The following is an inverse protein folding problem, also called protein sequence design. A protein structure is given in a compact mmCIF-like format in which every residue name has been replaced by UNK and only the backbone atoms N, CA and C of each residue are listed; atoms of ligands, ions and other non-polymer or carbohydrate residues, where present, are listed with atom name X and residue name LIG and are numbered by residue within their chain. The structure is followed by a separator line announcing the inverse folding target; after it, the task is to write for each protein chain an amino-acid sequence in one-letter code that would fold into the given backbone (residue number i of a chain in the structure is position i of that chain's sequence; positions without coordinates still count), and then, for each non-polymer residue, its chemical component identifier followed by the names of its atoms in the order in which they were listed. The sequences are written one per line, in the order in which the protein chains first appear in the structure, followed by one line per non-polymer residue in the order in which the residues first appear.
data_IF_642030306989
#
_entry.id   IF_642030306989
#
_cell.length_a   1.000
_cell.length_b   1.000
_cell.length_c   1.000
_cell.angle_alpha   90.00
_cell.angle_beta   90.00
_cell.angle_gamma   90.00
#
_symmetry.space_group_name_H-M   'P 1'
#
loop_
_entity.id
_entity.type
_entity.pdbx_description
1 polymer ?
#
# COMPACT_ATOMS: atom_id res chain seq x y z
N UNK A 1 5.82 4.38 -4.54
CA UNK A 1 5.74 3.64 -3.22
C UNK A 1 5.61 4.15 -1.90
N UNK A 2 4.81 3.73 -1.25
CA UNK A 2 3.93 4.17 -0.05
C UNK A 2 3.80 2.79 1.11
N UNK A 3 4.29 2.94 2.50
CA UNK A 3 4.06 2.36 3.13
C UNK A 3 4.47 0.40 2.25
N UNK A 4 3.77 -0.07 2.58
CA UNK A 4 4.13 -1.82 2.17
C UNK A 4 2.92 -1.96 0.25
N UNK A 5 2.39 -0.38 -0.25
CA UNK A 5 2.23 -0.72 -1.66
C UNK A 5 2.96 -0.32 -3.02
N UNK A 6 3.48 -0.74 -3.63
CA UNK A 6 3.95 -0.39 -5.05
C UNK A 6 2.72 -0.33 -6.03
N UNK A 7 2.48 0.65 -6.69
CA UNK A 7 2.00 1.38 -7.84
C UNK A 7 2.60 2.16 -8.69
N UNK A 8 2.52 2.32 -9.91
CA UNK A 8 3.13 3.24 -11.04
C UNK A 8 2.61 4.49 -11.18
N UNK A 9 1.28 4.89 -10.27
CA UNK A 9 0.40 6.04 -10.19
C UNK A 9 0.59 6.50 -8.84
N UNK A 10 -0.22 7.39 -8.47
CA UNK A 10 -1.08 7.55 -7.34
C UNK A 10 -2.53 6.70 -6.69
N UNK A 11 -2.93 6.11 -7.88
CA UNK A 11 -4.29 5.66 -7.99
C UNK A 11 -4.49 4.50 -7.52
N UNK A 12 -2.69 3.92 -8.51
CA UNK A 12 -2.47 2.73 -7.67
C UNK A 12 -2.61 2.19 -6.37
N UNK A 13 -1.93 2.91 -5.42
CA UNK A 13 -1.94 3.17 -4.35
C UNK A 13 -2.95 3.23 -3.10
N UNK A 14 -3.93 3.86 -4.01
CA UNK A 14 -5.21 4.29 -3.44
C UNK A 14 -6.30 2.97 -3.42
N UNK A 15 -6.36 2.90 -4.76
CA UNK A 15 -6.58 1.24 -5.03
C UNK A 15 -6.02 0.03 -3.92
N UNK A 16 -5.13 0.03 -3.85
CA UNK A 16 -4.36 -1.00 -2.63
C UNK A 16 -4.53 -0.98 -1.60
N UNK A 17 -4.89 0.73 -1.13
CA UNK A 17 -5.21 1.45 0.14
C UNK A 17 -6.80 0.54 0.64
N UNK A 18 -7.39 0.99 -0.69
CA UNK A 18 -8.90 0.29 -0.26
C UNK A 18 -9.30 -1.68 -0.19
N UNK A 19 -8.61 -1.57 -1.02
CA UNK A 19 -8.04 -3.29 -1.32
C UNK A 19 -8.12 -3.96 0.18
N UNK A 20 -7.15 -3.27 0.93
CA UNK A 20 -6.30 -3.54 2.44
C UNK A 20 -7.90 -3.28 3.31
N UNK A 21 -8.10 -2.17 3.09
CA UNK A 21 -9.48 -1.76 4.14
C UNK A 21 -10.49 -2.95 3.89
N UNK A 22 -10.95 -3.10 2.93
CA UNK A 22 -12.24 -3.77 2.41
C UNK A 22 -11.78 -5.23 2.72
N UNK A 23 -10.49 -5.65 2.94
CA UNK A 23 -10.02 -6.79 2.96
C UNK A 23 -10.50 -7.91 1.87
N UNK A 24 -10.57 -7.02 1.09
CA UNK A 24 -10.50 -8.36 -0.63
C UNK A 24 -9.47 -9.08 -0.78
N UNK A 25 -10.29 -10.36 -1.30
CA UNK A 25 -9.62 -11.56 -1.32
C UNK A 25 -7.97 -11.43 -1.88
N UNK A 26 -7.89 -10.25 -2.46
CA UNK A 26 -6.15 -10.12 -3.11
C UNK A 26 -5.03 -10.02 -2.17
N UNK A 27 -5.23 -9.50 -0.97
CA UNK A 27 -4.59 -9.26 -0.03
C UNK A 27 -4.98 -10.88 0.95
N UNK A 28 -6.01 -11.41 1.01
CA UNK A 28 -6.00 -12.77 1.56
C UNK A 28 -6.35 -12.87 3.26
N UNK A 29 -6.37 -13.79 3.97
CA UNK A 29 -6.43 -13.44 5.93
C UNK A 29 -5.45 -14.44 6.03
N UNK A 30 -4.43 -13.89 6.89
CA UNK A 30 -3.69 -14.24 7.72
C UNK A 30 -3.94 -15.17 8.63
N UNK A 31 -4.12 -16.38 8.58
CA UNK A 31 -4.43 -17.24 9.81
C UNK A 31 -2.98 -17.71 10.62
N UNK A 32 -3.94 -17.82 11.81
CA UNK A 32 -3.07 -17.94 12.78
C UNK A 32 -2.47 -17.25 13.71
N UNK A 33 -2.04 -15.64 13.00
CA UNK A 33 -2.04 -14.53 13.73
C UNK A 33 -3.28 -13.83 15.02
N UNK A 34 -2.99 -14.10 16.16
CA UNK A 34 -3.79 -13.19 17.14
C UNK A 34 -3.51 -12.07 17.12
N UNK A 35 -3.70 -11.47 16.43
CA UNK A 35 -3.85 -9.98 16.26
C UNK A 35 -4.88 -9.44 14.99
N UNK A 36 -4.88 -8.16 15.61
CA UNK A 36 -5.94 -7.01 14.49
C UNK A 36 -5.09 -7.23 13.02
N UNK A 37 -5.70 -7.14 11.90
CA UNK A 37 -4.91 -6.64 10.62
C UNK A 37 -4.42 -4.84 10.68
N UNK A 38 -3.49 -4.86 10.50
CA UNK A 38 -2.89 -3.41 10.67
C UNK A 38 -3.58 -2.65 9.61
N UNK A 39 -4.44 -1.51 9.74
CA UNK A 39 -5.23 -0.70 9.63
C UNK A 39 -4.18 0.58 8.50
N UNK A 40 -4.17 0.85 7.28
CA UNK A 40 -3.48 1.37 6.22
C UNK A 40 -3.60 2.81 6.77
N UNK A 41 -2.65 3.07 6.99
CA UNK A 41 -2.39 5.18 7.41
C UNK A 41 -3.39 5.60 6.15
N UNK A 42 -3.51 7.05 6.49
CA UNK A 42 -4.34 8.09 5.70
C UNK A 42 -3.29 8.70 4.91
N UNK A 43 -3.25 8.46 3.55
CA UNK A 43 -3.07 8.85 2.29
C UNK A 43 -2.38 10.41 2.69
N UNK A 44 -1.38 10.98 2.15
CA UNK A 44 -0.79 12.26 2.22
C UNK A 44 -1.63 13.10 1.33
N UNK A 45 -2.10 14.05 1.99
CA UNK A 45 -2.70 15.04 0.99
C UNK A 45 -1.65 15.82 -0.47
N UNK A 46 -0.58 15.09 -0.84
CA UNK A 46 0.70 15.27 -1.76
C UNK A 46 0.30 14.52 -2.25
N UNK A 47 0.50 14.12 -3.94
CA UNK A 47 0.51 13.22 -4.85
C UNK A 47 1.83 12.74 -4.37
N UNK A 48 2.22 11.06 -4.08
CA UNK A 48 3.30 10.69 -4.60
C UNK A 48 4.48 10.53 -5.63
N UNK A 49 5.53 10.51 -5.73
CA UNK A 49 6.59 11.00 -6.06
C UNK A 49 7.18 9.61 -6.69
N UNK A 50 6.89 8.76 -8.11
CA UNK A 50 7.95 7.73 -8.26
C UNK A 50 9.41 8.17 -7.58
N UNK A 51 9.75 7.19 -7.07
CA UNK A 51 11.40 6.81 -6.27
C UNK A 51 12.11 7.05 -7.49
N UNK A 52 13.20 8.22 -7.91
CA UNK A 52 14.38 7.58 -8.66
C UNK A 52 15.45 6.57 -8.28
N UNK A 53 15.45 6.21 -8.76
CA UNK A 53 16.86 5.48 -8.63
C UNK A 53 18.26 6.16 -8.51
N UNK A 54 18.83 6.46 -7.82
CA UNK A 54 20.31 6.95 -7.24
C UNK A 54 21.30 6.36 -8.93
N UNK A 55 21.69 6.99 -9.16
CA UNK A 55 22.85 6.85 -10.50
C UNK A 55 23.75 5.46 -9.55
N UNK A 56 23.86 5.04 -11.06
CA UNK A 56 24.65 3.72 -10.43
C UNK A 56 26.14 4.54 -10.68
N UNK A 57 27.34 4.18 -9.90
CA UNK A 57 28.68 4.75 -10.07
C UNK A 57 29.48 3.40 -10.60
#
# INVERSE_FOLDING_TARGET
MWWNFIGRSHDDIVRARQDWEEQSERFGAVEGYAGERLPAPELPNATLAPRRNPPSS
#
